data_IF_465248561459
#
_entry.id   IF_465248561459
#
_cell.length_a   1.000
_cell.length_b   1.000
_cell.length_c   1.000
_cell.angle_alpha   90.00
_cell.angle_beta   90.00
_cell.angle_gamma   90.00
#
_symmetry.space_group_name_H-M   'P 1'
#
loop_
_entity.id
_entity.type
_entity.pdbx_description
1 polymer ?
#
# COMPACT_ATOMS: atom_id res chain seq x y z
N UNK A 1 16.15 -17.43 -6.89
CA UNK A 1 15.23 -16.94 -5.84
C UNK A 1 14.24 -15.89 -6.22
N UNK A 2 12.96 -16.03 -6.23
CA UNK A 2 12.17 -15.58 -6.78
C UNK A 2 12.05 -14.22 -6.43
N UNK A 3 11.95 -13.01 -7.33
CA UNK A 3 12.02 -11.57 -6.88
C UNK A 3 9.91 -11.56 -6.38
N UNK A 4 10.29 -10.34 -5.88
CA UNK A 4 8.46 -9.38 -5.63
C UNK A 4 8.19 -9.18 -6.48
N UNK A 5 8.38 -8.65 -7.93
CA UNK A 5 7.83 -8.30 -9.02
C UNK A 5 6.96 -9.66 -9.25
N UNK A 6 7.60 -10.92 -9.07
CA UNK A 6 6.69 -11.61 -9.93
C UNK A 6 5.74 -12.15 -9.26
N UNK A 7 5.31 -11.93 -7.64
CA UNK A 7 4.62 -12.61 -7.59
C UNK A 7 3.32 -12.58 -7.85
N UNK A 8 2.10 -13.27 -7.85
CA UNK A 8 0.39 -12.82 -7.62
C UNK A 8 0.18 -11.68 -7.29
N UNK A 9 -0.64 -11.02 -7.93
CA UNK A 9 -1.58 -9.74 -7.71
C UNK A 9 -1.87 -9.65 -6.13
N UNK A 10 -2.79 -10.94 -5.76
CA UNK A 10 -3.14 -10.93 -4.31
C UNK A 10 -2.22 -11.21 -3.47
N UNK A 11 -1.39 -11.80 -3.56
CA UNK A 11 0.27 -11.87 -2.91
C UNK A 11 0.82 -10.73 -2.64
N UNK A 12 0.92 -10.18 -3.80
CA UNK A 12 1.56 -8.78 -3.69
C UNK A 12 1.03 -7.44 -2.62
N UNK A 13 -0.71 -7.47 -3.04
CA UNK A 13 -1.44 -7.19 -2.15
C UNK A 13 -1.33 -7.51 -0.32
N UNK A 14 -1.36 -8.66 0.12
CA UNK A 14 -1.22 -9.36 1.58
C UNK A 14 0.48 -9.14 1.87
N UNK A 15 1.45 -9.14 0.97
CA UNK A 15 2.56 -8.37 1.33
C UNK A 15 2.79 -6.94 1.66
N UNK A 16 1.99 -5.93 0.72
CA UNK A 16 1.50 -4.63 0.47
C UNK A 16 1.03 -4.61 1.84
N UNK A 17 -0.33 -5.02 2.50
CA UNK A 17 -0.49 -4.67 3.47
C UNK A 17 0.02 -4.72 5.05
N UNK A 18 0.93 -6.00 4.67
CA UNK A 18 1.81 -6.30 5.55
C UNK A 18 2.94 -5.34 5.85
N UNK A 19 3.80 -4.67 5.27
CA UNK A 19 4.41 -4.00 4.92
C UNK A 19 3.87 -2.97 5.44
N UNK A 20 2.87 -2.24 5.20
CA UNK A 20 2.07 -1.00 5.77
C UNK A 20 1.47 -1.07 7.03
N UNK A 21 1.02 -2.18 7.83
CA UNK A 21 1.15 -2.73 8.95
C UNK A 21 2.22 -2.41 9.95
N UNK A 22 3.68 -2.35 9.38
CA UNK A 22 4.88 -2.20 9.55
C UNK A 22 5.52 -3.81 10.08
N UNK A 23 5.14 -5.25 9.50
CA UNK A 23 5.13 -5.81 10.24
C UNK A 23 6.64 -6.64 9.66
N UNK A 24 7.36 -7.07 10.37
CA UNK A 24 8.64 -7.28 10.05
C UNK A 24 9.21 -8.28 8.91
N UNK A 25 10.04 -7.89 8.24
CA UNK A 25 10.21 -9.18 7.02
C UNK A 25 10.68 -10.17 6.76
N UNK A 26 11.06 -10.55 8.52
CA UNK A 26 11.43 -12.00 8.88
C UNK A 26 9.99 -12.94 8.70
N UNK A 27 8.75 -12.08 9.76
CA UNK A 27 7.63 -12.68 9.45
C UNK A 27 7.14 -12.37 7.59
N UNK A 28 7.17 -11.75 7.42
CA UNK A 28 7.07 -11.93 6.18
C UNK A 28 6.83 -12.58 5.38
N UNK A 29 8.38 -13.15 5.09
CA UNK A 29 8.64 -13.97 4.49
C UNK A 29 8.90 -15.35 4.85
N UNK A 30 8.36 -15.48 6.38
CA UNK A 30 7.83 -16.90 7.13
C UNK A 30 6.59 -17.35 6.34
N UNK A 31 5.76 -16.33 6.55
CA UNK A 31 4.23 -16.28 6.38
C UNK A 31 4.53 -16.55 4.45
N UNK A 32 4.69 -15.97 3.62
CA UNK A 32 5.17 -16.29 2.39
C UNK A 32 5.32 -17.68 2.20
N UNK A 33 6.43 -18.32 2.90
CA UNK A 33 7.05 -19.63 2.69
C UNK A 33 5.84 -20.25 3.34
N UNK A 34 5.38 -20.52 4.27
CA UNK A 34 4.55 -21.37 5.21
C UNK A 34 3.23 -20.94 4.42
N UNK A 35 2.20 -20.24 4.71
CA UNK A 35 0.70 -20.43 3.87
C UNK A 35 1.04 -20.54 2.34
N UNK A 36 2.23 -19.85 1.16
CA UNK A 36 1.92 -20.16 0.01
C UNK A 36 2.89 -20.89 -0.59
N UNK A 37 3.67 -21.39 0.17
CA UNK A 37 4.79 -22.18 -0.55
C UNK A 37 6.28 -21.17 -1.07
N UNK A 38 5.91 -19.91 -1.16
CA UNK A 38 7.28 -19.10 -1.70
C UNK A 38 8.31 -19.19 -0.85
N UNK A 39 9.09 -19.49 -1.72
CA UNK A 39 10.73 -19.12 -0.87
C UNK A 39 11.12 -17.60 -1.33
N UNK A 40 10.81 -16.46 -0.75
CA UNK A 40 11.74 -15.20 -0.87
C UNK A 40 12.38 -14.84 0.23
N UNK A 41 13.35 -14.51 0.12
CA UNK A 41 14.34 -13.57 1.36
C UNK A 41 13.63 -12.13 1.55
N UNK A 42 14.26 -12.08 3.02
CA UNK A 42 13.54 -10.75 4.02
C UNK A 42 14.52 -10.06 3.26
N UNK A 43 15.68 -10.13 2.66
CA UNK A 43 16.11 -9.26 2.22
C UNK A 43 15.29 -8.20 0.52
N UNK A 44 14.63 -9.05 -0.01
CA UNK A 44 13.59 -9.44 -1.09
C UNK A 44 12.50 -8.02 -0.68
N UNK A 45 11.91 -8.69 0.21
CA UNK A 45 10.52 -8.09 1.59
C UNK A 45 11.52 -6.61 1.77
N UNK A 46 12.77 -6.38 1.93
CA UNK A 46 12.71 -5.10 2.97
C UNK A 46 13.42 -4.12 1.46
N UNK A 47 13.85 -4.64 0.40
CA UNK A 47 13.54 -3.34 -0.83
C UNK A 47 12.30 -3.39 -1.23
N UNK A 48 11.28 -4.02 -1.20
CA UNK A 48 9.79 -4.10 -1.78
C UNK A 48 9.89 -2.68 -0.58
N UNK A 49 9.58 -3.33 0.94
CA UNK A 49 8.93 -2.39 1.53
C UNK A 49 10.00 -1.07 1.64
N UNK A 50 10.85 -1.12 1.64
CA UNK A 50 11.28 0.44 1.71
C UNK A 50 10.99 1.26 0.41
N UNK A 51 10.74 0.48 -0.80
CA UNK A 51 9.94 1.52 -2.17
C UNK A 51 8.22 0.98 -1.84
N UNK A 52 7.90 0.69 -0.90
CA UNK A 52 6.23 1.01 -0.89
C UNK A 52 6.05 1.69 0.09
N UNK A 53 6.61 1.91 1.16
CA UNK A 53 6.77 3.07 1.99
C UNK A 53 7.05 4.09 1.71
N UNK A 54 8.61 4.41 0.76
CA UNK A 54 8.64 5.73 0.63
C UNK A 54 7.28 6.22 -0.58
N UNK A 55 6.92 4.98 -1.14
CA UNK A 55 5.52 5.47 -2.25
C UNK A 55 4.26 6.12 -1.36
N UNK A 56 4.06 5.10 -0.71
CA UNK A 56 2.52 5.31 0.20
C UNK A 56 2.66 5.98 1.39
N UNK A 57 3.85 6.18 2.49
CA UNK A 57 4.18 6.71 3.64
C UNK A 57 2.99 7.90 3.76
N UNK A 58 3.42 8.78 2.95
CA UNK A 58 2.84 10.19 3.05
C UNK A 58 1.46 9.84 2.95
N UNK A 59 0.32 9.46 2.39
CA UNK A 59 -1.11 9.23 2.59
C UNK A 59 -0.85 7.87 3.52
N UNK A 60 -0.60 7.09 4.20
CA UNK A 60 -0.51 6.72 5.57
C UNK A 60 -0.23 7.80 6.54
N UNK A 61 0.68 8.39 6.60
CA UNK A 61 0.77 9.58 7.25
C UNK A 61 -0.15 10.92 7.44
N UNK A 62 -0.74 10.98 6.65
CA UNK A 62 -1.93 11.81 6.24
C UNK A 62 -3.11 10.89 6.87
N UNK A 63 -3.08 9.79 7.15
CA UNK A 63 -4.53 9.15 7.71
C UNK A 63 -5.07 8.40 6.91
N UNK A 64 -4.63 8.18 5.65
CA UNK A 64 -5.33 7.01 4.55
C UNK A 64 -4.93 5.82 5.31
N UNK A 65 -6.70 4.74 5.16
CA UNK A 65 -6.24 3.44 5.91
C UNK A 65 -5.11 2.32 4.97
N UNK A 66 -4.91 1.31 5.61
CA UNK A 66 -4.19 0.45 4.74
C UNK A 66 -5.03 -0.30 3.69
N UNK A 67 -6.41 -0.78 3.96
CA UNK A 67 -6.70 -1.31 3.01
C UNK A 67 -7.32 -0.85 2.23
N UNK A 68 -7.67 0.72 1.99
CA UNK A 68 -8.25 2.01 1.08
C UNK A 68 -6.71 1.74 0.04
N UNK A 69 -5.16 2.18 0.66
CA UNK A 69 -4.44 1.99 -0.04
C UNK A 69 -4.12 1.33 -1.36
N UNK A 70 -4.02 -0.66 -0.15
CA UNK A 70 -4.29 -1.55 -1.40
C UNK A 70 -5.01 -1.72 -2.02
N UNK A 71 -6.51 -1.24 -1.80
CA UNK A 71 -7.46 -1.47 -2.69
C UNK A 71 -7.38 -0.60 -3.92
N UNK A 72 -6.79 0.44 -3.96
CA UNK A 72 -6.71 1.93 -4.47
C UNK A 72 -5.36 2.06 -5.54
N UNK A 73 -4.31 1.16 -4.73
CA UNK A 73 -3.13 1.40 -5.16
C UNK A 73 -2.91 1.54 -6.77
N UNK A 74 -3.67 0.22 -7.84
CA UNK A 74 -3.59 1.18 -9.13
C UNK A 74 -4.17 2.26 -9.88
N UNK A 75 -5.02 2.72 -9.05
CA UNK A 75 -5.49 4.08 -9.25
C UNK A 75 -4.72 4.97 -9.08
N UNK A 76 -4.17 5.33 -7.65
CA UNK A 76 -3.37 6.23 -6.91
C UNK A 76 -2.02 6.15 -7.76
N UNK A 77 -1.39 5.04 -8.85
CA UNK A 77 -0.01 4.44 -9.21
C UNK A 77 -0.50 5.55 -10.78
N UNK A 78 -1.67 5.48 -11.27
CA UNK A 78 -2.79 6.28 -12.54
C UNK A 78 -2.77 7.48 -12.42
N UNK A 79 -2.98 8.38 -10.93
CA UNK A 79 -3.44 9.63 -10.93
C UNK A 79 -1.96 10.07 -10.81
N UNK A 80 -1.08 9.48 -9.53
CA UNK A 80 0.35 9.76 -9.77
C UNK A 80 -0.05 10.32 -7.60
N UNK A 81 1.34 9.69 -7.38
CA UNK A 81 1.28 9.39 -5.28
C UNK A 81 1.28 11.23 -5.14
N UNK A 82 2.06 12.09 -5.68
CA UNK A 82 2.09 13.47 -5.58
C UNK A 82 0.67 14.11 -5.40
N UNK A 83 0.10 14.11 -6.49
CA UNK A 83 -1.50 14.49 -7.01
C UNK A 83 -2.47 13.73 -5.47
N UNK A 84 -2.44 12.51 -5.62
CA UNK A 84 -3.39 11.91 -4.60
C UNK A 84 -2.72 12.41 -3.42
N UNK A 85 -1.59 12.47 -2.96
CA UNK A 85 -1.05 13.40 -1.45
C UNK A 85 -1.59 15.01 -1.41
N UNK A 86 -1.45 15.27 -2.71
CA UNK A 86 -1.70 16.89 -2.60
C UNK A 86 -3.45 16.99 -2.58
N UNK A 87 -4.14 16.26 -3.34
CA UNK A 87 -5.61 16.45 -3.44
C UNK A 87 -6.60 15.58 -1.58
N UNK A 88 -5.68 15.16 -1.16
CA UNK A 88 -5.89 14.38 0.64
C UNK A 88 -5.76 16.03 1.36
N UNK A 89 -5.05 16.05 1.07
CA UNK A 89 -4.28 17.55 1.61
C UNK A 89 -5.09 18.64 1.69
N UNK A 90 -5.63 19.18 0.53
CA UNK A 90 -6.84 19.87 0.49
C UNK A 90 -7.83 19.89 0.92
N UNK A 91 -8.38 18.43 0.76
CA UNK A 91 -9.66 18.22 0.92
C UNK A 91 -9.83 18.03 2.83
N UNK A 92 -8.64 17.36 3.42
CA UNK A 92 -8.18 17.64 5.06
C UNK A 92 -8.27 18.97 5.60
N UNK A 93 -7.54 20.20 4.24
CA UNK A 93 -8.13 21.44 5.24
C UNK A 93 -9.00 21.87 4.93
N UNK A 94 -10.20 21.83 3.78
CA UNK A 94 -11.35 21.88 3.65
C UNK A 94 -12.67 22.04 4.46
N UNK A 95 -12.28 20.55 5.62
CA UNK A 95 -13.25 19.96 5.82
C UNK A 95 -12.00 19.73 7.47
N UNK A 96 -13.42 20.30 8.45
CA UNK A 96 -13.39 19.68 9.58
C UNK A 96 -13.41 18.10 9.95
N UNK A 97 -13.83 17.35 9.02
CA UNK A 97 -13.68 16.30 8.44
C UNK A 97 -12.94 14.95 8.55
N UNK A 98 -13.63 13.64 8.22
CA UNK A 98 -12.56 12.77 8.65
C UNK A 98 -12.12 12.56 7.01
N UNK A 99 -10.42 11.83 6.59
CA UNK A 99 -10.15 11.35 5.43
C UNK A 99 -10.74 10.46 4.63
N UNK A 100 -12.14 10.01 4.98
CA UNK A 100 -12.89 8.96 4.26
C UNK A 100 -13.65 10.30 3.33
N UNK A 101 -13.96 11.07 3.35
CA UNK A 101 -14.85 11.29 2.17
C UNK A 101 -14.22 11.70 0.44
N UNK A 102 -13.14 11.42 0.20
CA UNK A 102 -12.11 11.44 -0.43
C UNK A 102 -12.66 10.12 -1.36
N UNK A 103 -12.96 8.43 -0.66
CA UNK A 103 -12.97 7.43 -1.49
C UNK A 103 -14.62 7.45 -2.09
N UNK A 104 -15.39 7.89 -1.96
CA UNK A 104 -16.99 8.46 -2.64
C UNK A 104 -16.28 8.82 -3.68
N UNK A 105 -15.26 9.90 -3.70
CA UNK A 105 -15.07 10.33 -5.49
C UNK A 105 -14.32 9.47 -6.69
N UNK A 106 -13.74 8.69 -5.59
CA UNK A 106 -13.16 7.54 -6.71
C UNK A 106 -13.87 6.81 -7.15
N UNK A 107 -15.05 6.01 -6.56
CA UNK A 107 -16.22 5.15 -6.82
C UNK A 107 -16.60 5.83 -7.88
N UNK A 108 -16.63 7.14 -8.21
CA UNK A 108 -17.93 7.83 -9.00
C UNK A 108 -17.94 7.91 -10.40
N UNK A 109 -16.82 7.15 -11.07
CA UNK A 109 -16.36 6.67 -12.31
C UNK A 109 -16.77 5.55 -12.97
N UNK A 110 -17.45 4.79 -12.55
CA UNK A 110 -17.99 3.73 -13.13
C UNK A 110 -19.57 3.86 -14.06
#
# INVERSE_FOLDING_TARGET
MLKFDKLPEPIKDEVLTKILERQSCVEISALLRQSHGIPISKNSIYRAAKLNLAKFGGLLSMGMPVEVIVKTRAQIEAAGIEATEQALLEKLAEKNGTPFDYLDCLEGEV
#
